data_IF_314796061001
#
_entry.id   IF_314796061001
#
_cell.length_a   1.000
_cell.length_b   1.000
_cell.length_c   1.000
_cell.angle_alpha   90.00
_cell.angle_beta   90.00
_cell.angle_gamma   90.00
#
_symmetry.space_group_name_H-M   'P 1'
#
loop_
_entity.id
_entity.type
_entity.pdbx_description
1 polymer ?
#
# COMPACT_ATOMS: atom_id res chain seq x y z
N UNK A 1 6.69 28.66 -82.23
CA UNK A 1 7.46 30.43 -82.78
C UNK A 1 6.53 31.03 -81.41
N UNK A 2 7.09 31.59 -80.18
CA UNK A 2 8.73 31.81 -79.79
C UNK A 2 8.89 31.39 -78.38
N UNK A 3 10.07 30.99 -77.75
CA UNK A 3 10.37 31.19 -76.17
C UNK A 3 10.32 32.78 -76.24
N UNK A 4 9.94 32.86 -74.38
CA UNK A 4 10.73 33.57 -73.54
C UNK A 4 10.60 32.97 -71.97
N UNK A 5 11.48 32.50 -71.54
CA UNK A 5 11.31 32.21 -69.54
C UNK A 5 11.60 33.48 -69.29
N UNK A 6 10.99 33.43 -67.98
CA UNK A 6 11.63 34.11 -67.07
C UNK A 6 11.34 33.62 -65.54
N UNK A 7 12.22 33.33 -64.64
CA UNK A 7 12.09 32.81 -63.36
C UNK A 7 12.15 33.90 -62.65
N UNK A 8 10.81 33.73 -61.41
CA UNK A 8 11.14 33.70 -60.37
C UNK A 8 10.09 32.92 -59.32
N UNK A 9 10.94 32.18 -59.17
CA UNK A 9 10.73 31.03 -57.44
C UNK A 9 10.49 31.37 -56.57
N UNK A 10 8.52 31.61 -56.05
CA UNK A 10 8.27 32.08 -55.03
C UNK A 10 8.62 30.71 -54.15
N UNK A 11 9.46 30.87 -52.85
CA UNK A 11 9.91 29.73 -51.79
C UNK A 11 8.64 29.78 -50.64
N UNK A 12 7.70 28.66 -51.07
CA UNK A 12 6.46 28.38 -50.32
C UNK A 12 7.46 27.49 -49.63
N UNK A 13 7.36 27.66 -47.93
CA UNK A 13 7.73 26.46 -46.72
C UNK A 13 6.49 25.94 -46.38
N UNK A 14 6.54 24.59 -46.82
CA UNK A 14 5.20 23.60 -46.72
C UNK A 14 6.04 23.20 -45.27
N UNK A 15 5.64 23.80 -44.28
CA UNK A 15 5.98 23.11 -43.02
C UNK A 15 4.90 21.84 -43.20
N UNK A 16 5.82 20.46 -42.89
CA UNK A 16 5.51 19.67 -42.77
C UNK A 16 4.94 19.61 -40.62
N UNK A 17 4.14 19.45 -40.87
CA UNK A 17 3.16 18.22 -39.52
C UNK A 17 3.98 16.81 -39.89
N UNK A 18 5.39 17.03 -39.19
CA UNK A 18 5.45 15.72 -38.18
C UNK A 18 5.01 15.48 -37.60
N UNK A 19 3.80 14.49 -37.45
CA UNK A 19 3.34 13.35 -36.04
C UNK A 19 4.37 12.85 -35.43
N UNK A 20 4.78 13.29 -34.22
CA UNK A 20 5.56 12.70 -32.98
C UNK A 20 4.67 11.95 -32.68
N UNK A 21 3.92 10.83 -32.78
CA UNK A 21 4.31 9.71 -32.73
C UNK A 21 4.64 9.03 -30.84
N UNK A 22 3.72 8.33 -30.54
CA UNK A 22 4.03 7.29 -29.87
C UNK A 22 4.13 7.60 -28.01
N UNK A 23 2.96 7.62 -27.30
CA UNK A 23 3.08 7.75 -25.99
C UNK A 23 2.59 6.08 -26.35
N UNK A 24 3.62 5.48 -26.69
CA UNK A 24 3.54 3.91 -25.78
C UNK A 24 4.23 4.12 -24.59
N UNK A 25 2.98 3.39 -23.91
CA UNK A 25 3.40 2.42 -22.32
C UNK A 25 5.23 1.76 -22.92
N UNK A 26 5.60 2.60 -21.82
CA UNK A 26 7.66 2.32 -21.73
C UNK A 26 7.22 0.97 -21.71
N UNK A 27 8.11 -0.03 -22.47
CA UNK A 27 8.12 -1.27 -22.27
C UNK A 27 9.08 -0.76 -21.16
N UNK A 28 9.15 -1.87 -20.07
CA UNK A 28 10.15 -2.05 -19.31
C UNK A 28 11.24 -2.87 -19.58
N UNK A 29 12.37 -2.05 -19.78
CA UNK A 29 13.54 -2.53 -20.32
C UNK A 29 14.09 -3.47 -19.29
N UNK A 30 13.98 -4.62 -20.07
CA UNK A 30 14.32 -6.11 -19.13
C UNK A 30 15.66 -6.30 -19.04
N UNK A 31 16.34 -5.38 -17.86
CA UNK A 31 17.72 -5.10 -17.80
C UNK A 31 17.90 -6.42 -16.59
N UNK A 32 17.14 -6.73 -15.77
CA UNK A 32 17.53 -7.97 -15.03
C UNK A 32 16.69 -9.15 -15.07
N UNK A 33 15.24 -9.01 -15.52
CA UNK A 33 14.48 -10.11 -15.48
C UNK A 33 13.70 -10.34 -16.45
N UNK A 34 13.92 -11.23 -17.55
CA UNK A 34 13.02 -11.80 -18.73
C UNK A 34 12.29 -12.36 -18.31
N UNK A 35 10.67 -11.93 -18.29
CA UNK A 35 9.77 -12.50 -18.27
C UNK A 35 9.00 -13.69 -18.50
N UNK A 36 9.51 -13.82 -20.08
CA UNK A 36 9.33 -15.23 -20.60
C UNK A 36 9.25 -16.35 -19.84
N UNK A 37 7.90 -17.28 -20.09
CA UNK A 37 8.10 -18.41 -19.56
C UNK A 37 9.47 -19.70 -20.56
N UNK A 38 9.98 -18.73 -21.36
CA UNK A 38 11.31 -19.52 -21.71
C UNK A 38 12.87 -18.98 -21.30
N UNK A 39 12.33 -18.17 -20.11
CA UNK A 39 13.88 -17.33 -19.84
C UNK A 39 13.57 -18.65 -18.51
N UNK A 40 12.28 -18.56 -17.56
CA UNK A 40 12.47 -19.04 -17.00
C UNK A 40 13.40 -20.17 -16.78
N UNK A 41 14.02 -21.37 -17.42
CA UNK A 41 14.51 -22.37 -17.67
C UNK A 41 16.02 -22.41 -17.78
N UNK A 42 16.31 -21.03 -17.58
CA UNK A 42 17.60 -20.71 -17.41
C UNK A 42 17.47 -20.13 -16.02
N UNK A 43 17.06 -19.54 -15.71
CA UNK A 43 17.16 -18.91 -14.05
C UNK A 43 17.37 -20.00 -13.33
N UNK A 44 17.35 -19.23 -12.00
CA UNK A 44 18.02 -20.11 -10.45
C UNK A 44 16.68 -20.09 -10.13
N UNK A 45 15.78 -21.21 -9.71
CA UNK A 45 14.58 -22.21 -9.01
C UNK A 45 15.07 -22.59 -7.98
N UNK A 46 14.45 -22.15 -6.89
CA UNK A 46 13.69 -22.75 -5.09
C UNK A 46 12.51 -23.10 -4.81
N UNK A 47 12.34 -24.35 -5.22
CA UNK A 47 11.20 -24.86 -4.65
C UNK A 47 10.75 -25.11 -2.97
N UNK A 48 9.68 -24.85 -2.54
CA UNK A 48 9.47 -24.76 -1.03
C UNK A 48 7.93 -25.67 -0.87
N UNK A 49 7.89 -25.90 0.61
CA UNK A 49 6.97 -27.33 0.69
C UNK A 49 5.54 -26.45 1.05
N UNK A 50 5.19 -24.99 1.63
CA UNK A 50 4.46 -24.81 2.26
C UNK A 50 4.07 -23.26 0.74
N UNK A 51 2.89 -22.58 1.13
CA UNK A 51 2.26 -21.51 0.05
C UNK A 51 2.31 -20.12 0.99
N UNK A 52 3.26 -19.35 0.46
CA UNK A 52 3.75 -18.29 1.54
C UNK A 52 3.21 -17.36 2.46
N UNK A 53 1.51 -17.72 2.27
CA UNK A 53 0.27 -16.93 2.81
C UNK A 53 0.49 -18.13 4.03
N UNK A 54 0.79 -19.22 4.10
CA UNK A 54 1.03 -19.57 5.75
C UNK A 54 2.26 -19.60 5.89
N UNK A 55 3.16 -19.31 5.57
CA UNK A 55 4.63 -19.01 5.88
C UNK A 55 4.90 -18.19 7.46
N UNK A 56 3.99 -17.66 8.02
CA UNK A 56 4.11 -16.98 9.04
C UNK A 56 5.39 -15.77 9.21
N UNK A 57 6.53 -15.84 9.77
CA UNK A 57 7.84 -15.88 9.80
C UNK A 57 9.12 -16.43 9.29
N UNK A 58 9.92 -15.93 8.16
CA UNK A 58 10.41 -16.79 7.94
C UNK A 58 12.16 -16.16 7.90
N UNK A 59 12.97 -17.04 8.07
CA UNK A 59 14.62 -16.61 8.63
C UNK A 59 15.23 -15.74 7.25
N UNK A 60 15.19 -14.31 7.73
CA UNK A 60 16.42 -13.29 6.90
C UNK A 60 17.47 -14.26 6.27
N UNK A 61 18.49 -13.62 5.24
CA UNK A 61 19.78 -13.77 4.75
C UNK A 61 20.79 -13.09 6.42
N UNK A 62 20.25 -11.94 6.48
CA UNK A 62 21.12 -11.18 7.74
C UNK A 62 20.91 -12.32 9.26
N UNK A 63 20.27 -13.12 9.43
CA UNK A 63 19.83 -13.69 10.53
C UNK A 63 18.28 -13.32 11.30
N UNK A 64 17.81 -11.81 10.67
CA UNK A 64 16.19 -11.84 11.07
C UNK A 64 15.09 -12.14 10.95
N UNK A 65 14.01 -11.75 11.71
CA UNK A 65 13.06 -12.79 11.45
C UNK A 65 12.00 -11.98 10.03
N UNK A 66 11.67 -12.16 9.04
CA UNK A 66 11.00 -12.13 7.96
C UNK A 66 9.68 -11.70 7.66
N UNK A 67 8.99 -11.04 8.66
CA UNK A 67 7.48 -11.69 7.89
C UNK A 67 6.86 -12.09 6.53
N UNK A 68 6.35 -12.68 6.38
CA UNK A 68 5.80 -13.03 5.08
C UNK A 68 4.16 -11.76 4.97
N UNK A 69 4.30 -11.58 3.56
CA UNK A 69 2.79 -10.80 3.23
C UNK A 69 2.88 -11.79 2.11
N UNK A 70 1.06 -11.26 1.80
CA UNK A 70 0.51 -11.93 0.90
C UNK A 70 1.47 -11.60 -0.63
N UNK A 71 1.13 -12.88 -1.62
CA UNK A 71 1.71 -12.31 -3.04
C UNK A 71 0.94 -11.17 -3.95
N UNK A 72 0.16 -10.99 -3.28
CA UNK A 72 -0.92 -10.20 -4.09
C UNK A 72 -0.43 -8.37 -3.65
N UNK A 73 0.43 -8.53 -2.69
CA UNK A 73 1.08 -7.39 -1.92
C UNK A 73 2.61 -7.80 -1.20
N UNK A 74 3.65 -8.11 -2.55
CA UNK A 74 4.97 -8.21 -1.85
C UNK A 74 5.76 -6.91 -1.42
N UNK A 75 5.76 -5.62 -2.00
CA UNK A 75 6.03 -4.66 -1.60
C UNK A 75 6.03 -3.91 -0.37
N UNK A 76 7.12 -3.87 0.58
CA UNK A 76 7.02 -2.94 1.36
C UNK A 76 7.44 -1.85 0.85
N UNK A 77 7.19 -0.47 1.88
CA UNK A 77 8.04 0.86 1.64
C UNK A 77 8.21 1.30 2.92
N UNK A 78 9.70 0.88 3.34
CA UNK A 78 10.56 1.42 4.34
C UNK A 78 10.25 2.90 4.61
N UNK A 79 9.68 3.57 5.40
CA UNK A 79 9.87 5.31 5.68
C UNK A 79 10.59 5.45 6.67
N UNK A 80 11.96 4.97 6.52
CA UNK A 80 13.53 5.47 7.75
C UNK A 80 13.75 6.61 7.78
N UNK A 81 13.19 7.92 7.28
CA UNK A 81 13.65 9.04 6.81
C UNK A 81 14.14 9.10 5.16
N UNK A 82 13.87 7.82 4.43
CA UNK A 82 13.59 8.08 3.24
C UNK A 82 12.65 6.41 3.01
N UNK A 83 11.88 7.02 2.28
CA UNK A 83 10.75 6.07 1.26
C UNK A 83 11.97 5.02 0.43
N UNK A 84 11.99 3.74 0.54
CA UNK A 84 13.22 2.75 0.38
C UNK A 84 11.88 1.80 -0.43
N UNK A 85 11.88 1.27 -1.57
CA UNK A 85 10.84 -0.10 -2.09
C UNK A 85 12.05 -1.35 -1.64
N UNK A 86 10.78 -2.34 -0.70
CA UNK A 86 11.85 -3.02 -0.13
C UNK A 86 10.44 -4.55 -0.85
N UNK A 87 11.38 -5.54 -1.03
CA UNK A 87 10.74 -6.77 -1.08
C UNK A 87 11.10 -8.10 0.03
N UNK A 88 10.16 -8.32 1.08
CA UNK A 88 10.23 -8.90 1.51
C UNK A 88 11.02 -10.61 1.52
N UNK A 89 10.47 -10.94 -0.01
CA UNK A 89 11.04 -12.06 -0.47
C UNK A 89 12.25 -12.24 -0.72
N UNK A 90 13.00 -11.17 -1.05
CA UNK A 90 14.33 -10.60 -1.44
C UNK A 90 14.99 -10.92 -0.36
N UNK A 91 14.87 -10.71 1.28
CA UNK A 91 15.19 -10.53 2.42
C UNK A 91 15.65 -12.14 3.08
N UNK A 92 14.31 -12.98 2.55
CA UNK A 92 14.57 -14.18 2.68
C UNK A 92 15.86 -15.54 2.56
N UNK A 93 16.33 -15.94 3.40
CA UNK A 93 17.35 -16.88 2.90
C UNK A 93 16.36 -18.14 2.83
N UNK A 94 16.30 -18.01 1.29
CA UNK A 94 15.54 -19.29 0.84
C UNK A 94 15.94 -20.70 0.87
N UNK A 95 17.61 -20.82 1.10
CA UNK A 95 18.32 -21.86 0.93
C UNK A 95 18.18 -23.12 2.17
N UNK A 96 17.38 -22.24 3.47
CA UNK A 96 16.71 -23.36 4.70
C UNK A 96 15.67 -23.79 4.67
N UNK A 97 14.96 -23.29 3.20
CA UNK A 97 13.43 -23.86 2.56
C UNK A 97 13.23 -24.80 1.84
N UNK A 98 14.66 -25.01 1.00
CA UNK A 98 14.54 -25.70 -0.67
C UNK A 98 14.27 -27.08 0.01
N UNK A 99 12.95 -27.61 -0.72
CA UNK A 99 12.68 -29.15 -1.24
C UNK A 99 13.81 -29.37 -1.48
N UNK A 100 14.83 -30.84 -1.40
CA UNK A 100 16.25 -31.07 -2.12
C UNK A 100 15.73 -31.47 -3.56
N UNK A 101 16.36 -31.31 -4.03
CA UNK A 101 16.63 -32.49 -5.66
C UNK A 101 14.90 -31.73 -6.61
N UNK A 102 14.03 -31.08 -6.10
CA UNK A 102 12.87 -30.25 -7.02
C UNK A 102 13.59 -29.20 -7.33
N UNK A 103 12.81 -29.12 -8.83
CA UNK A 103 12.85 -27.37 -9.30
C UNK A 103 11.61 -26.85 -9.15
N UNK A 104 10.48 -27.64 -9.31
CA UNK A 104 9.42 -26.90 -8.73
C UNK A 104 8.53 -27.63 -7.55
N UNK A 105 7.97 -26.92 -6.74
CA UNK A 105 7.11 -27.18 -5.26
C UNK A 105 5.72 -26.68 -5.29
N UNK A 106 5.22 -26.49 -4.22
CA UNK A 106 4.02 -25.95 -3.65
C UNK A 106 4.23 -24.18 -3.69
N UNK A 107 5.44 -23.78 -3.44
CA UNK A 107 5.87 -22.88 -4.15
C UNK A 107 7.24 -22.79 -5.14
N UNK A 108 7.20 -21.79 -5.82
CA UNK A 108 8.38 -21.93 -6.53
C UNK A 108 9.13 -20.53 -6.81
N UNK A 109 10.46 -19.83 -6.44
CA UNK A 109 10.64 -18.48 -6.51
C UNK A 109 12.07 -18.79 -7.57
N UNK A 110 12.09 -17.94 -9.18
CA UNK A 110 12.89 -17.63 -9.72
C UNK A 110 13.91 -16.22 -9.32
N UNK A 111 14.94 -17.02 -9.57
CA UNK A 111 15.75 -15.84 -9.67
C UNK A 111 16.80 -15.66 -10.76
N UNK A 112 17.06 -14.68 -10.93
CA UNK A 112 18.56 -14.35 -12.33
C UNK A 112 19.54 -12.99 -11.44
N UNK A 113 20.60 -12.90 -12.29
CA UNK A 113 21.28 -12.25 -11.71
C UNK A 113 21.38 -10.82 -12.65
N UNK A 114 21.81 -9.46 -11.69
CA UNK A 114 21.63 -8.29 -12.42
C UNK A 114 23.32 -8.54 -12.88
N UNK A 115 23.37 -7.51 -13.70
CA UNK A 115 24.96 -6.86 -14.10
C UNK A 115 26.15 -7.11 -13.35
N UNK A 116 25.44 -6.34 -12.28
CA UNK A 116 26.73 -6.18 -11.30
C UNK A 116 26.95 -7.49 -10.67
N UNK A 117 26.08 -8.49 -10.84
CA UNK A 117 26.45 -9.85 -10.16
C UNK A 117 25.03 -9.97 -8.57
N UNK A 118 24.81 -8.74 -8.65
CA UNK A 118 23.45 -9.08 -7.87
C UNK A 118 22.38 -10.03 -8.19
N UNK A 119 21.47 -10.78 -6.90
CA UNK A 119 20.70 -11.80 -7.03
C UNK A 119 19.41 -11.15 -6.62
N UNK A 120 18.32 -11.21 -8.19
CA UNK A 120 17.31 -10.38 -8.24
C UNK A 120 16.06 -11.64 -7.63
N UNK A 121 15.05 -11.34 -7.21
CA UNK A 121 13.86 -12.23 -7.28
C UNK A 121 12.82 -11.92 -8.79
N UNK A 122 12.75 -12.28 -9.36
CA UNK A 122 12.26 -12.46 -10.93
C UNK A 122 10.29 -12.53 -11.15
N UNK A 123 10.36 -13.67 -10.54
CA UNK A 123 8.60 -14.27 -10.59
C UNK A 123 8.65 -15.26 -9.37
N UNK A 124 7.49 -15.51 -8.55
CA UNK A 124 6.93 -16.09 -7.39
C UNK A 124 5.86 -17.30 -8.57
N UNK A 125 5.42 -18.08 -8.46
CA UNK A 125 4.63 -19.46 -8.65
C UNK A 125 4.22 -19.69 -7.00
N UNK A 126 2.66 -19.66 -7.04
CA UNK A 126 2.07 -20.81 -5.89
C UNK A 126 1.29 -21.91 -6.88
N UNK A 127 1.54 -22.73 -6.57
CA UNK A 127 1.51 -24.29 -7.59
C UNK A 127 0.36 -24.71 -6.22
N UNK A 128 -0.79 -25.38 -6.79
CA UNK A 128 -1.32 -26.52 -6.07
C UNK A 128 -1.76 -27.80 -6.88
N UNK A 129 -2.13 -28.79 -6.48
CA UNK A 129 -1.92 -30.40 -6.71
C UNK A 129 -3.13 -30.23 -8.03
N UNK A 130 -2.77 -31.03 -8.90
CA UNK A 130 -3.74 -31.49 -10.14
C UNK A 130 -4.72 -32.21 -9.26
N UNK A 131 -5.73 -32.35 -10.32
CA UNK A 131 -7.22 -33.70 -9.34
C UNK A 131 -6.61 -34.55 -9.57
N UNK A 132 -5.48 -34.95 -10.61
CA UNK A 132 -4.98 -36.16 -11.21
C UNK A 132 -4.01 -37.17 -10.15
N UNK A 133 -3.44 -36.26 -9.21
CA UNK A 133 -2.58 -36.31 -8.30
C UNK A 133 -3.42 -36.63 -6.77
N UNK A 134 -4.34 -35.68 -7.07
CA UNK A 134 -4.91 -36.17 -5.30
C UNK A 134 -6.02 -37.16 -6.06
N UNK A 135 -6.27 -37.76 -6.92
CA UNK A 135 -7.04 -39.20 -7.01
C UNK A 135 -5.79 -40.61 -6.38
N UNK A 136 -4.80 -40.10 -7.45
CA UNK A 136 -3.71 -41.27 -6.95
C UNK A 136 -3.42 -41.25 -5.79
N UNK A 137 -3.31 -40.30 -4.56
CA UNK A 137 -2.68 -39.91 -3.37
C UNK A 137 -4.02 -40.77 -2.64
N UNK A 138 -4.81 -40.27 -2.90
CA UNK A 138 -6.22 -40.74 -2.38
C UNK A 138 -6.23 -42.28 -2.02
N UNK A 139 -6.22 -42.87 -3.46
CA UNK A 139 -6.05 -44.15 -3.74
C UNK A 139 -4.53 -45.09 -3.27
N UNK A 140 -3.59 -44.18 -2.48
CA UNK A 140 -2.63 -44.97 -1.93
C UNK A 140 -2.84 -44.49 -0.08
N UNK A 141 -3.80 -43.84 0.59
CA UNK A 141 -4.22 -44.00 2.15
C UNK A 141 -4.48 -45.15 2.38
N UNK A 142 -4.90 -45.42 3.63
CA UNK A 142 -5.82 -46.15 3.78
C UNK A 142 -6.57 -45.87 4.24
N UNK A 143 -7.89 -46.17 4.68
CA UNK A 143 -9.23 -45.51 4.50
C UNK A 143 -9.29 -44.96 6.17
N UNK A 144 -8.47 -45.19 7.30
CA UNK A 144 -8.38 -44.58 8.41
C UNK A 144 -7.73 -43.11 8.25
N UNK A 145 -6.11 -43.38 7.60
CA UNK A 145 -5.85 -42.17 6.99
C UNK A 145 -6.48 -41.14 6.07
N UNK A 146 -7.29 -41.45 4.95
CA UNK A 146 -8.23 -41.34 4.34
C UNK A 146 -8.89 -40.11 5.24
N UNK A 147 -9.75 -40.58 6.47
CA UNK A 147 -10.71 -39.99 7.11
C UNK A 147 -9.91 -38.70 8.17
N UNK A 148 -8.41 -39.17 8.81
CA UNK A 148 -7.69 -38.01 9.20
C UNK A 148 -7.35 -36.96 7.73
N UNK A 149 -7.36 -37.48 7.12
CA UNK A 149 -6.74 -36.66 6.27
C UNK A 149 -8.21 -35.58 5.77
N UNK A 150 -8.85 -35.90 5.24
CA UNK A 150 -10.34 -35.25 5.54
C UNK A 150 -10.55 -34.47 6.20
N UNK A 151 -10.60 -34.74 7.44
CA UNK A 151 -10.97 -34.29 8.79
C UNK A 151 -9.65 -32.92 8.61
N UNK A 152 -7.82 -33.33 8.39
CA UNK A 152 -7.16 -32.23 8.61
C UNK A 152 -7.19 -31.33 7.30
N UNK A 153 -7.67 -31.75 6.65
CA UNK A 153 -8.11 -30.46 5.10
C UNK A 153 -9.08 -29.47 5.47
N UNK A 154 -9.97 -29.85 6.47
CA UNK A 154 -10.97 -29.22 6.57
C UNK A 154 -10.12 -28.27 8.14
N UNK A 155 -9.61 -28.54 8.59
CA UNK A 155 -9.06 -27.77 9.57
C UNK A 155 -7.35 -27.04 9.39
N UNK A 156 -7.25 -27.16 8.13
CA UNK A 156 -5.81 -26.73 7.66
C UNK A 156 -4.05 -27.38 8.13
N UNK A 157 -4.67 -28.34 8.24
CA UNK A 157 -3.42 -29.01 9.04
C UNK A 157 -2.14 -29.15 7.83
N UNK A 158 -0.88 -28.71 7.98
CA UNK A 158 0.10 -28.37 7.32
C UNK A 158 0.92 -29.66 7.09
N UNK A 159 0.96 -30.70 8.28
CA UNK A 159 1.79 -31.74 7.99
C UNK A 159 1.50 -32.70 6.57
N UNK A 160 0.95 -32.67 5.87
CA UNK A 160 0.92 -34.07 5.44
C UNK A 160 1.23 -33.01 3.61
N UNK A 161 1.21 -31.85 3.46
CA UNK A 161 1.11 -30.93 2.02
C UNK A 161 2.90 -31.46 2.22
N UNK A 162 3.74 -30.96 2.80
CA UNK A 162 5.41 -31.54 2.93
C UNK A 162 5.66 -32.63 2.00
N UNK A 163 4.98 -34.01 2.43
CA UNK A 163 4.95 -35.45 2.16
C UNK A 163 4.73 -35.03 0.81
N UNK A 164 3.16 -34.72 0.60
CA UNK A 164 2.95 -34.44 -1.15
C UNK A 164 3.71 -33.80 -1.95
N UNK A 165 4.70 -32.87 -1.13
CA UNK A 165 5.60 -32.12 -2.00
C UNK A 165 6.52 -32.52 -2.57
N UNK A 166 7.31 -33.18 -1.68
CA UNK A 166 8.10 -34.60 -1.89
C UNK A 166 7.87 -35.51 -3.05
N UNK A 167 6.37 -35.82 -3.05
CA UNK A 167 6.44 -37.53 -3.80
C UNK A 167 5.63 -36.83 -5.16
N UNK A 168 5.89 -35.73 -5.37
CA UNK A 168 4.64 -34.92 -6.72
C UNK A 168 6.01 -34.64 -7.68
N UNK A 169 5.27 -34.53 -8.61
CA UNK A 169 6.33 -34.62 -9.80
C UNK A 169 6.14 -33.18 -10.67
N UNK A 170 7.17 -32.35 -11.30
CA UNK A 170 6.51 -31.23 -12.02
C UNK A 170 5.09 -31.30 -12.81
N UNK A 171 4.45 -32.27 -13.20
CA UNK A 171 3.19 -32.28 -14.29
C UNK A 171 2.26 -32.25 -12.84
N UNK A 172 2.63 -32.62 -11.61
CA UNK A 172 1.69 -32.85 -10.42
C UNK A 172 1.22 -31.37 -9.88
N UNK A 173 1.95 -30.66 -10.49
CA UNK A 173 1.36 -29.39 -10.42
C UNK A 173 0.45 -28.67 -11.08
N UNK A 174 -0.18 -27.87 -10.64
CA UNK A 174 -1.39 -26.70 -11.16
C UNK A 174 -0.91 -25.69 -10.84
N UNK A 175 -0.46 -24.14 -12.01
CA UNK A 175 -0.31 -22.99 -11.44
C UNK A 175 -1.52 -22.31 -11.21
N UNK A 176 -1.90 -21.58 -9.74
CA UNK A 176 -2.67 -20.93 -9.33
C UNK A 176 -2.44 -19.43 -9.45
N UNK A 177 -1.24 -19.13 -8.92
CA UNK A 177 -0.75 -17.68 -8.89
C UNK A 177 0.41 -17.67 -8.94
N UNK A 178 0.60 -15.97 -9.67
CA UNK A 178 2.14 -15.59 -10.16
C UNK A 178 2.23 -14.19 -9.41
N UNK A 179 3.47 -13.72 -9.41
CA UNK A 179 3.33 -12.71 -8.97
C UNK A 179 5.12 -13.18 -9.98
N UNK A 180 5.20 -11.70 -11.27
CA UNK A 180 6.33 -11.25 -11.98
C UNK A 180 6.65 -9.73 -11.50
N UNK A 181 8.24 -10.07 -11.42
CA UNK A 181 8.96 -8.33 -10.90
C UNK A 181 9.16 -7.95 -12.19
N UNK A 182 9.30 -6.20 -12.18
CA UNK A 182 10.02 -6.05 -13.28
C UNK A 182 10.99 -4.86 -12.37
N UNK A 183 12.18 -5.02 -13.64
CA UNK A 183 13.47 -4.34 -13.19
C UNK A 183 13.52 -2.75 -14.34
N UNK A 184 14.01 -2.13 -13.43
CA UNK A 184 14.62 -0.93 -14.78
C UNK A 184 15.82 -0.80 -15.12
N UNK A 185 16.44 -0.57 -16.02
CA UNK A 185 17.92 -0.81 -16.64
C UNK A 185 19.14 -0.48 -15.66
N UNK A 186 18.84 0.31 -14.66
CA UNK A 186 19.72 0.14 -13.25
C UNK A 186 19.86 -0.97 -12.37
N UNK A 187 18.71 -1.90 -12.54
CA UNK A 187 18.49 -2.78 -11.90
C UNK A 187 17.78 -2.80 -10.52
N UNK A 188 16.99 -1.16 -10.39
CA UNK A 188 15.95 -1.04 -9.32
C UNK A 188 14.70 -1.52 -9.54
N UNK A 189 13.99 -1.99 -8.34
CA UNK A 189 12.24 -2.49 -9.05
C UNK A 189 12.10 -1.07 -9.91
N UNK A 190 10.61 -1.34 -10.69
CA UNK A 190 10.50 -0.64 -11.56
C UNK A 190 8.63 -1.18 -11.23
N UNK A 191 8.62 -1.93 -11.24
CA UNK A 191 7.01 -2.87 -10.86
C UNK A 191 7.11 -4.33 -10.53
N UNK A 192 5.63 -4.68 -10.46
CA UNK A 192 5.31 -5.90 -10.08
C UNK A 192 3.88 -6.54 -11.09
N UNK A 193 3.91 -7.35 -11.27
CA UNK A 193 2.14 -8.12 -11.84
C UNK A 193 1.73 -9.17 -10.87
N UNK A 194 0.67 -9.48 -11.02
CA UNK A 194 -0.20 -10.26 -9.80
C UNK A 194 -1.05 -11.19 -11.08
N UNK A 195 -1.26 -12.21 -10.87
CA UNK A 195 -1.83 -13.05 -11.82
C UNK A 195 -2.70 -14.01 -10.60
N UNK A 196 -4.02 -14.58 -10.89
CA UNK A 196 -4.43 -15.39 -9.99
C UNK A 196 -5.40 -16.27 -11.08
N UNK A 197 -5.43 -17.46 -10.57
CA UNK A 197 -6.51 -18.56 -11.13
C UNK A 197 -7.47 -18.33 -10.66
N UNK A 198 -9.12 -18.18 -11.27
CA UNK A 198 -10.35 -18.53 -11.14
C UNK A 198 -10.63 -19.82 -10.27
N UNK A 199 -11.18 -19.97 -9.46
CA UNK A 199 -11.01 -21.07 -8.40
C UNK A 199 -11.91 -22.43 -9.55
N UNK A 200 -13.25 -21.98 -10.12
CA UNK A 200 -14.13 -22.54 -10.92
C UNK A 200 -13.38 -22.48 -12.77
N UNK A 201 -12.13 -22.31 -13.10
CA UNK A 201 -11.48 -22.13 -14.39
C UNK A 201 -10.99 -23.73 -14.40
N UNK A 202 -11.24 -24.15 -15.70
CA UNK A 202 -10.50 -25.92 -15.84
C UNK A 202 -8.82 -25.91 -15.60
N UNK A 203 -8.62 -27.24 -15.23
CA UNK A 203 -6.81 -27.51 -14.67
C UNK A 203 -6.03 -27.00 -16.12
N UNK A 204 -6.67 -26.37 -17.18
CA UNK A 204 -5.39 -25.98 -17.60
C UNK A 204 -5.66 -24.33 -17.85
N UNK A 205 -6.30 -23.86 -17.80
CA UNK A 205 -6.61 -22.50 -18.06
C UNK A 205 -5.35 -21.70 -17.38
N UNK A 206 -5.13 -21.06 -17.63
CA UNK A 206 -3.50 -20.17 -17.19
C UNK A 206 -4.28 -19.26 -16.15
N UNK A 207 -3.27 -18.97 -15.14
CA UNK A 207 -3.64 -17.52 -14.24
C UNK A 207 -4.21 -16.23 -15.10
N UNK A 208 -4.77 -15.72 -14.57
CA UNK A 208 -5.38 -14.39 -15.52
C UNK A 208 -4.53 -13.40 -14.20
N UNK A 209 -4.49 -12.05 -15.24
CA UNK A 209 -3.43 -11.29 -14.68
C UNK A 209 -4.54 -10.16 -13.84
N UNK A 210 -4.57 -10.17 -12.55
CA UNK A 210 -5.23 -9.52 -10.91
C UNK A 210 -4.88 -7.87 -10.70
N UNK A 211 -3.53 -7.89 -10.79
CA UNK A 211 -2.69 -6.77 -10.82
C UNK A 211 -1.76 -6.25 -11.02
N UNK A 212 -1.71 -4.72 -10.94
CA UNK A 212 -0.44 -4.43 -11.84
C UNK A 212 0.21 -3.34 -10.98
N UNK A 213 1.29 -2.85 -10.28
CA UNK A 213 1.90 -1.92 -9.72
C UNK A 213 3.34 -1.89 -10.47
N UNK A 214 3.03 -0.23 -10.30
CA UNK A 214 4.63 0.41 -10.97
C UNK A 214 5.09 1.44 -10.23
N UNK A 215 6.21 1.49 -9.97
CA UNK A 215 7.49 2.23 -9.18
C UNK A 215 8.12 3.02 -10.31
N UNK A 216 7.93 4.40 -9.23
CA UNK A 216 8.67 5.69 -10.90
C UNK A 216 9.91 6.60 -9.54
N UNK A 217 10.95 7.02 -10.02
CA UNK A 217 11.73 7.56 -9.20
C UNK A 217 12.00 8.91 -9.55
N UNK A 218 12.59 9.34 -8.99
CA UNK A 218 13.09 11.58 -9.56
C UNK A 218 14.25 10.91 -9.91
N UNK A 219 14.96 12.39 -10.33
CA UNK A 219 15.88 12.42 -10.68
C UNK A 219 17.22 12.22 -10.36
N UNK A 220 17.07 12.12 -9.14
CA UNK A 220 18.22 11.80 -7.39
C UNK A 220 17.81 10.25 -7.33
N UNK A 221 17.02 9.70 -8.26
CA UNK A 221 16.59 7.98 -7.75
C UNK A 221 16.17 7.93 -6.47
N UNK A 222 15.58 8.63 -5.78
CA UNK A 222 14.30 8.67 -4.90
C UNK A 222 13.26 7.85 -5.37
N UNK A 223 12.57 7.01 -4.59
CA UNK A 223 10.93 6.44 -4.92
C UNK A 223 9.99 8.01 -4.86
N UNK A 224 9.28 8.27 -6.08
CA UNK A 224 8.51 9.49 -5.81
C UNK A 224 7.14 9.03 -6.32
N UNK A 225 6.80 7.98 -6.49
CA UNK A 225 5.47 7.61 -6.42
C UNK A 225 5.37 6.03 -6.89
N UNK A 226 4.15 5.12 -6.38
CA UNK A 226 3.88 4.37 -6.63
C UNK A 226 2.44 3.69 -6.95
N UNK A 227 1.70 2.83 -7.74
CA UNK A 227 0.72 2.46 -8.04
C UNK A 227 0.45 2.15 -9.07
N UNK A 228 -0.97 1.35 -9.25
CA UNK A 228 -1.26 0.57 -10.24
C UNK A 228 -1.43 2.04 -11.49
N UNK A 229 -1.76 3.09 -11.12
CA UNK A 229 -1.66 4.60 -12.09
C UNK A 229 -0.08 5.24 -12.51
N UNK A 230 0.12 4.90 -11.88
CA UNK A 230 1.73 5.05 -11.96
C UNK A 230 2.22 3.95 -13.35
N UNK A 231 1.52 3.14 -13.75
CA UNK A 231 1.99 2.46 -14.97
C UNK A 231 0.84 2.94 -15.48
N UNK A 232 0.05 4.00 -15.82
CA UNK A 232 -0.91 4.57 -16.96
C UNK A 232 -0.18 5.57 -17.14
N UNK A 233 1.37 5.95 -16.72
CA UNK A 233 2.01 7.46 -16.85
C UNK A 233 1.63 8.31 -16.31
N UNK A 234 0.91 8.06 -15.06
CA UNK A 234 0.40 9.15 -14.07
C UNK A 234 1.36 9.57 -12.91
N UNK A 235 1.97 10.51 -12.96
CA UNK A 235 3.25 11.00 -12.09
C UNK A 235 2.64 12.13 -10.72
N UNK A 236 3.53 12.35 -10.13
CA UNK A 236 3.78 13.66 -9.50
C UNK A 236 2.15 13.70 -8.61
N UNK A 237 1.35 14.57 -9.02
CA UNK A 237 -0.06 14.88 -8.18
C UNK A 237 -0.85 13.82 -8.77
N UNK A 238 -0.63 13.79 -10.14
CA UNK A 238 -1.50 12.77 -10.26
C UNK A 238 -1.60 11.32 -9.74
N UNK A 239 -0.58 11.05 -9.61
CA UNK A 239 -0.37 9.84 -8.81
C UNK A 239 -1.14 9.43 -7.61
N UNK A 240 -1.48 8.01 -7.35
CA UNK A 240 -2.26 7.44 -6.00
C UNK A 240 -1.86 7.72 -4.89
N UNK A 241 -0.61 7.33 -5.16
CA UNK A 241 0.85 7.55 -3.75
C UNK A 241 1.66 7.72 -4.61
N UNK A 242 2.42 9.18 -3.36
CA UNK A 242 3.25 10.09 -4.06
C UNK A 242 4.04 10.14 -2.84
N UNK A 243 5.52 9.99 -2.99
CA UNK A 243 6.47 10.01 -1.31
C UNK A 243 7.35 11.66 -2.19
N UNK A 244 7.38 12.78 -0.65
CA UNK A 244 7.84 13.87 -1.16
C UNK A 244 8.97 13.72 -0.72
N UNK A 245 10.52 13.81 -1.14
CA UNK A 245 11.62 14.18 -0.65
C UNK A 245 12.09 15.86 -0.36
N UNK A 246 13.24 15.56 0.61
CA UNK A 246 13.73 17.17 0.37
C UNK A 246 15.15 17.43 -0.71
N UNK A 247 16.10 18.03 -1.13
CA UNK A 247 17.10 17.98 -1.30
C UNK A 247 18.78 17.12 -0.86
N UNK A 248 18.17 16.58 0.04
CA UNK A 248 18.98 15.34 0.56
C UNK A 248 18.90 13.77 0.59
N UNK A 249 17.51 14.05 0.15
CA UNK A 249 16.65 12.74 0.36
C UNK A 249 16.32 12.13 1.25
N UNK A 250 15.84 13.15 1.97
CA UNK A 250 14.79 12.74 3.66
C UNK A 250 13.59 12.94 3.02
N UNK A 251 12.83 12.03 3.50
CA UNK A 251 11.19 12.05 3.21
C UNK A 251 10.84 13.15 3.91
N UNK A 252 9.94 14.00 3.70
CA UNK A 252 9.30 14.49 4.05
C UNK A 252 7.86 14.58 4.08
N UNK A 253 7.13 13.97 3.14
CA UNK A 253 5.52 13.67 3.41
C UNK A 253 5.43 12.50 2.19
N UNK A 254 4.33 11.68 3.00
CA UNK A 254 3.44 10.45 1.92
C UNK A 254 1.75 10.84 1.58
N UNK A 255 1.78 11.46 0.41
CA UNK A 255 0.88 12.09 -0.31
C UNK A 255 -0.12 10.70 -1.10
N UNK A 256 -1.19 10.20 -0.40
CA UNK A 256 -2.47 9.10 -0.75
C UNK A 256 -3.67 10.18 -1.29
N UNK A 257 -4.11 9.40 -2.55
CA UNK A 257 -5.11 10.03 -3.08
C UNK A 257 -6.09 8.83 -4.03
N UNK A 258 -7.20 8.52 -2.98
CA UNK A 258 -8.02 7.63 -3.52
C UNK A 258 -9.41 8.71 -3.50
N UNK A 259 -9.94 7.85 -4.69
CA UNK A 259 -11.46 8.49 -4.78
C UNK A 259 -11.71 9.84 -4.54
N UNK A 260 -11.13 10.90 -4.71
CA UNK A 260 -11.11 12.42 -4.12
C UNK A 260 -10.79 13.00 -2.59
N UNK A 261 -10.49 11.76 -1.97
CA UNK A 261 -9.93 11.95 -0.89
C UNK A 261 -8.28 11.81 -1.40
N UNK A 262 -7.81 12.94 -0.40
CA UNK A 262 -6.19 12.97 -0.58
C UNK A 262 -5.85 13.01 1.31
N UNK A 263 -4.93 12.33 1.44
CA UNK A 263 -4.24 12.29 2.55
C UNK A 263 -2.95 12.51 2.76
N UNK A 264 -2.41 13.06 3.70
CA UNK A 264 -0.72 13.72 3.70
C UNK A 264 -0.15 13.23 5.35
N UNK A 265 0.88 11.94 5.03
CA UNK A 265 1.32 12.17 6.30
C UNK A 265 2.89 12.70 5.85
N UNK A 266 2.75 13.88 7.06
CA UNK A 266 4.69 14.25 7.29
C UNK A 266 5.24 13.66 7.84
N UNK A 267 6.65 13.73 8.05
CA UNK A 267 7.70 12.89 8.41
C UNK A 267 9.18 14.24 9.37
N UNK A 268 9.62 13.46 10.49
CA UNK A 268 10.34 14.42 11.18
C UNK A 268 11.85 14.33 10.65
N UNK A 269 13.01 15.35 11.22
CA UNK A 269 14.29 15.17 10.71
C UNK A 269 14.71 13.99 10.70
N UNK A 270 14.07 12.83 11.72
CA UNK A 270 14.57 11.47 11.61
C UNK A 270 14.07 10.61 11.56
N UNK A 271 12.99 10.95 10.44
CA UNK A 271 11.98 9.73 9.21
C UNK A 271 11.01 9.59 10.40
N UNK A 272 10.86 9.97 11.61
CA UNK A 272 9.45 9.30 12.22
C UNK A 272 7.91 10.29 11.69
N UNK A 273 7.21 9.29 11.49
CA UNK A 273 5.80 9.62 11.30
C UNK A 273 5.36 10.95 12.01
N UNK A 274 4.84 12.29 11.60
CA UNK A 274 4.53 13.22 12.21
C UNK A 274 2.94 13.43 11.91
N UNK A 275 2.47 15.02 11.87
CA UNK A 275 0.70 15.13 11.51
C UNK A 275 0.15 14.50 10.20
N UNK A 276 -0.98 14.35 10.48
CA UNK A 276 -1.96 13.76 9.71
C UNK A 276 -2.64 14.76 8.97
N UNK A 277 -2.52 15.04 7.49
CA UNK A 277 -3.64 15.88 6.87
C UNK A 277 -4.42 14.93 6.34
N UNK A 278 -6.18 16.00 6.23
CA UNK A 278 -7.06 14.98 5.08
C UNK A 278 -7.66 16.36 4.37
N UNK A 279 -7.88 16.03 3.21
CA UNK A 279 -9.30 16.80 2.45
C UNK A 279 -10.03 15.58 1.98
N UNK A 280 -11.13 15.27 2.30
CA UNK A 280 -12.01 14.85 2.05
C UNK A 280 -12.90 15.53 0.45
N UNK A 281 -12.50 15.32 -0.23
CA UNK A 281 -13.15 16.20 -1.18
C UNK A 281 -14.70 14.76 -1.24
N UNK A 282 -15.35 15.78 -0.78
CA UNK A 282 -17.14 14.93 -0.66
C UNK A 282 -16.99 14.23 0.77
N UNK A 283 -16.85 14.95 1.86
CA UNK A 283 -17.47 14.38 2.87
C UNK A 283 -18.76 14.25 2.28
N UNK A 284 -19.56 12.83 2.50
CA UNK A 284 -20.86 12.04 2.54
C UNK A 284 -21.21 14.01 3.78
N UNK A 285 -22.03 15.14 4.28
CA UNK A 285 -22.27 15.47 5.42
C UNK A 285 -22.22 14.25 6.40
N UNK A 286 -21.20 14.52 7.20
CA UNK A 286 -21.84 14.23 8.41
C UNK A 286 -23.17 13.47 9.32
N UNK A 287 -23.65 12.87 8.76
CA UNK A 287 -25.19 12.40 9.30
C UNK A 287 -25.09 13.32 10.26
N UNK A 288 -26.64 14.27 10.25
CA UNK A 288 -26.99 14.90 11.02
C UNK A 288 -26.97 14.00 12.43
N UNK A 289 -27.09 12.65 12.78
CA UNK A 289 -26.05 11.97 13.89
C UNK A 289 -25.18 11.32 13.63
N UNK A 290 -24.02 11.16 14.72
CA UNK A 290 -23.42 10.19 14.28
C UNK A 290 -23.68 8.72 14.65
N UNK A 291 -23.32 7.82 13.40
CA UNK A 291 -24.09 6.26 13.96
C UNK A 291 -23.55 5.67 14.99
N UNK A 292 -23.84 4.41 15.23
CA UNK A 292 -22.67 3.66 16.03
C UNK A 292 -22.02 2.69 15.24
N UNK A 293 -20.91 2.57 15.14
CA UNK A 293 -20.20 2.28 14.01
C UNK A 293 -19.82 0.60 14.53
N UNK A 294 -20.40 -0.41 13.59
CA UNK A 294 -20.12 -1.75 13.42
C UNK A 294 -18.85 -2.37 13.32
N UNK A 295 -18.46 -3.29 13.64
CA UNK A 295 -17.11 -3.82 13.42
C UNK A 295 -15.92 -3.33 13.23
N UNK A 296 -15.56 -1.95 14.23
CA UNK A 296 -14.81 -0.93 14.39
C UNK A 296 -13.31 -1.43 15.00
N UNK A 297 -12.79 -3.02 14.23
CA UNK A 297 -11.77 -3.43 15.02
C UNK A 297 -10.52 -3.61 13.98
N UNK A 298 -10.15 -3.07 13.18
CA UNK A 298 -9.55 -2.66 12.35
C UNK A 298 -9.12 -1.23 11.90
N UNK A 299 -7.50 -0.97 11.80
CA UNK A 299 -6.78 0.22 12.47
C UNK A 299 -6.80 0.93 11.13
N UNK A 300 -6.89 -0.04 9.48
CA UNK A 300 -7.50 0.76 8.42
C UNK A 300 -8.61 1.65 8.39
N UNK A 301 -9.59 1.06 9.27
CA UNK A 301 -10.73 1.95 9.27
C UNK A 301 -11.00 3.22 10.13
N UNK A 302 -10.40 3.39 11.27
CA UNK A 302 -10.19 4.57 11.71
C UNK A 302 -9.81 5.87 10.94
N UNK A 303 -9.02 5.49 10.09
CA UNK A 303 -8.43 6.78 8.70
C UNK A 303 -9.43 7.60 8.44
N UNK A 304 -10.93 6.80 7.94
CA UNK A 304 -12.26 6.85 7.59
C UNK A 304 -12.87 7.76 8.32
N UNK A 305 -12.81 7.76 9.49
CA UNK A 305 -13.17 8.20 10.76
C UNK A 305 -13.18 9.97 11.08
N UNK A 306 -12.58 10.83 10.25
CA UNK A 306 -12.12 11.61 10.29
C UNK A 306 -13.55 13.57 10.78
N UNK A 307 -13.66 13.52 11.61
CA UNK A 307 -14.15 14.67 12.01
C UNK A 307 -13.43 15.97 11.64
N UNK A 308 -13.57 16.90 10.88
CA UNK A 308 -13.04 17.79 10.45
C UNK A 308 -13.49 19.55 11.49
N UNK A 309 -12.56 20.50 12.08
CA UNK A 309 -13.47 21.40 12.44
C UNK A 309 -13.00 22.30 11.77
N UNK A 310 -14.17 23.42 11.39
CA UNK A 310 -14.27 24.92 10.47
C UNK A 310 -13.16 25.93 11.31
N UNK A 311 -13.49 25.33 12.60
CA UNK A 311 -12.73 27.03 13.38
C UNK A 311 -13.38 26.75 14.97
N UNK A 312 -13.02 27.22 15.73
CA UNK A 312 -13.17 27.68 17.10
C UNK A 312 -14.32 27.40 17.36
N UNK A 313 -15.48 27.86 16.74
CA UNK A 313 -16.66 27.84 16.88
C UNK A 313 -17.80 26.60 16.38
N UNK A 314 -16.85 25.82 15.85
CA UNK A 314 -17.62 24.18 15.26
C UNK A 314 -18.85 23.84 15.95
N UNK A 315 -19.50 22.86 14.99
CA UNK A 315 -20.57 22.28 15.79
C UNK A 315 -20.33 20.97 15.85
N UNK A 316 -20.85 20.34 17.24
CA UNK A 316 -20.71 19.14 17.15
C UNK A 316 -21.81 18.47 17.13
N UNK A 317 -21.76 17.29 16.27
CA UNK A 317 -23.14 16.57 15.70
C UNK A 317 -23.55 15.45 17.10
N UNK A 318 -24.86 15.61 17.19
CA UNK A 318 -25.32 14.51 18.34
C UNK A 318 -24.48 13.16 17.67
N UNK A 319 -25.18 12.26 19.07
CA UNK A 319 -24.65 10.87 18.52
C UNK A 319 -26.52 9.89 18.83
N UNK A 320 -26.21 8.76 18.35
CA UNK A 320 -27.64 7.94 18.13
C UNK A 320 -28.29 7.84 19.80
N UNK A 321 -27.83 7.67 20.39
CA UNK A 321 -28.29 7.59 21.96
C UNK A 321 -28.03 8.41 22.63
N UNK A 322 -28.57 8.24 23.72
CA UNK A 322 -28.38 9.35 25.16
C UNK A 322 -27.90 8.70 26.55
N UNK A 323 -27.49 9.17 26.90
CA UNK A 323 -26.52 9.03 28.25
C UNK A 323 -24.99 8.55 28.16
N UNK A 324 -24.38 8.46 27.11
CA UNK A 324 -23.30 8.35 26.26
C UNK A 324 -22.39 8.94 27.29
N UNK A 325 -21.19 8.35 28.13
CA UNK A 325 -20.09 9.09 28.03
C UNK A 325 -19.54 9.36 26.92
N UNK A 326 -18.91 10.46 26.75
CA UNK A 326 -17.71 11.15 25.59
C UNK A 326 -16.93 11.90 26.20
N UNK A 327 -15.36 11.63 25.40
CA UNK A 327 -14.56 12.03 26.03
C UNK A 327 -13.69 12.59 24.71
N UNK A 328 -12.83 13.84 24.73
CA UNK A 328 -12.20 14.07 24.00
C UNK A 328 -10.54 14.19 24.65
N UNK A 329 -9.63 13.02 23.69
CA UNK A 329 -8.31 13.14 24.14
C UNK A 329 -7.00 13.69 23.50
N UNK A 330 -6.46 14.43 23.65
CA UNK A 330 -5.44 14.20 23.27
C UNK A 330 -4.16 13.49 23.36
N UNK A 331 -3.44 12.82 22.21
CA UNK A 331 -2.19 11.72 22.93
C UNK A 331 -1.03 12.47 23.05
N UNK A 332 0.03 11.51 23.41
CA UNK A 332 1.43 11.89 23.71
C UNK A 332 2.19 11.69 23.09
N UNK A 333 2.97 12.18 22.99
CA UNK A 333 4.23 12.45 21.91
C UNK A 333 4.52 12.78 20.31
N UNK A 334 4.48 12.54 19.27
CA UNK A 334 4.32 12.95 18.32
C UNK A 334 4.32 11.77 17.12
N UNK A 335 3.58 10.79 17.77
CA UNK A 335 3.12 9.69 16.64
C UNK A 335 1.74 9.80 16.38
N UNK A 336 1.37 10.23 15.49
CA UNK A 336 -0.13 10.07 14.64
C UNK A 336 -1.02 8.85 15.24
N UNK A 337 -2.32 9.39 15.86
CA UNK A 337 -3.22 8.24 16.06
C UNK A 337 -3.75 6.49 15.36
N UNK A 338 -2.56 6.16 15.27
CA UNK A 338 -3.10 4.45 14.77
C UNK A 338 -2.74 3.81 15.80
N UNK A 339 -3.11 4.10 17.05
CA UNK A 339 -3.21 3.21 18.00
C UNK A 339 -3.47 3.84 19.64
N UNK A 340 -4.96 3.83 19.75
CA UNK A 340 -5.15 4.57 21.06
C UNK A 340 -4.98 2.90 22.46
N UNK A 341 -5.11 1.88 21.45
CA UNK A 341 -4.63 0.79 22.22
C UNK A 341 -3.07 0.56 22.71
N UNK A 342 -2.25 1.35 22.57
CA UNK A 342 -1.02 1.51 22.49
C UNK A 342 -0.43 2.14 23.45
N UNK A 343 -1.72 3.26 24.52
CA UNK A 343 -1.36 4.41 25.57
C UNK A 343 -2.58 3.96 26.32
N UNK A 344 -1.12 4.41 27.41
CA UNK A 344 -2.92 4.06 28.36
C UNK A 344 -3.32 5.05 29.26
N UNK A 345 -4.69 5.16 29.64
CA UNK A 345 -5.50 6.14 30.07
C UNK A 345 -4.57 7.38 30.46
N UNK A 346 -3.86 7.03 31.48
CA UNK A 346 -3.41 8.09 32.32
C UNK A 346 -2.15 8.68 31.73
N UNK A 347 -1.52 8.42 30.13
CA UNK A 347 -0.91 8.88 29.25
C UNK A 347 -1.32 10.43 28.08
N UNK A 348 -2.83 9.85 28.50
CA UNK A 348 -4.20 10.50 27.61
C UNK A 348 -4.28 12.25 28.76
N UNK A 349 -3.81 13.04 27.91
CA UNK A 349 -4.27 14.82 28.23
C UNK A 349 -6.00 14.47 27.98
N UNK A 350 -6.35 14.77 28.82
CA UNK A 350 -8.27 14.87 28.95
C UNK A 350 -8.35 16.15 28.36
N UNK A 351 -9.13 16.93 27.09
CA UNK A 351 -9.49 18.18 26.69
C UNK A 351 -11.00 18.47 26.83
N UNK A 352 -11.93 17.53 27.37
CA UNK A 352 -13.10 17.58 27.56
C UNK A 352 -14.19 16.44 27.98
N UNK A 353 -14.79 16.00 28.85
CA UNK A 353 -15.46 14.90 29.09
C UNK A 353 -16.83 14.92 29.50
N UNK A 354 -18.20 14.08 29.38
CA UNK A 354 -19.21 14.56 30.14
C UNK A 354 -20.24 12.98 29.53
N UNK A 355 -21.31 13.44 29.25
CA UNK A 355 -22.48 12.40 29.17
C UNK A 355 -23.28 13.45 28.03
N UNK A 356 -23.72 12.77 26.69
CA UNK A 356 -24.50 13.14 25.92
C UNK A 356 -25.92 13.36 26.60
N UNK A 357 -27.21 13.80 26.24
CA UNK A 357 -28.74 14.49 26.74
C UNK A 357 -29.16 12.86 26.08
N UNK A 358 -30.60 12.93 26.87
CA UNK A 358 -31.47 11.97 26.35
C UNK A 358 -31.60 11.47 24.82
N UNK A 359 -31.66 13.04 24.66
CA UNK A 359 -31.65 12.99 22.78
C UNK A 359 -29.97 12.80 22.31
N UNK A 360 -29.24 12.07 22.64
CA UNK A 360 -28.19 12.40 22.11
C UNK A 360 -27.10 13.59 21.69
N UNK A 361 -27.41 14.54 22.31
CA UNK A 361 -27.30 15.89 22.39
C UNK A 361 -26.18 16.20 23.15
N UNK A 362 -25.25 16.54 22.63
CA UNK A 362 -23.57 16.50 23.35
C UNK A 362 -23.54 18.45 23.72
N UNK A 363 -22.77 19.01 24.79
CA UNK A 363 -23.19 20.45 24.98
C UNK A 363 -21.37 20.57 25.26
N UNK A 364 -20.66 21.38 24.74
CA UNK A 364 -19.26 22.04 25.20
C UNK A 364 -19.71 23.75 25.35
N UNK A 365 -19.16 23.92 26.15
CA UNK A 365 -18.49 25.14 26.28
C UNK A 365 -17.76 26.16 24.92
N UNK A 366 -17.49 27.42 25.00
CA UNK A 366 -16.89 28.34 23.78
C UNK A 366 -16.00 28.14 24.18
N UNK A 367 -15.12 27.55 25.19
CA UNK A 367 -13.67 27.50 25.59
C UNK A 367 -13.24 25.74 25.46
N UNK A 368 -14.47 25.22 25.69
CA UNK A 368 -14.08 23.74 25.36
C UNK A 368 -13.60 23.48 23.83
N UNK A 369 -14.58 23.96 22.80
CA UNK A 369 -14.63 24.19 21.67
C UNK A 369 -13.38 24.42 21.02
N UNK A 370 -13.10 25.72 21.13
CA UNK A 370 -12.19 26.60 21.06
C UNK A 370 -10.36 25.48 21.64
N UNK A 371 -10.18 24.78 22.86
CA UNK A 371 -9.16 24.30 23.33
C UNK A 371 -8.68 23.00 22.14
N UNK A 372 -10.12 22.29 21.92
CA UNK A 372 -10.63 21.34 21.30
C UNK A 372 -9.65 21.43 20.09
N UNK A 373 -10.36 22.58 19.40
CA UNK A 373 -9.99 23.22 18.01
C UNK A 373 -8.65 23.25 18.07
N UNK A 374 -7.81 24.03 18.93
CA UNK A 374 -6.34 24.70 18.82
C UNK A 374 -5.69 22.94 18.78
N UNK A 375 -5.65 22.24 20.13
CA UNK A 375 -5.49 21.05 20.09
C UNK A 375 -5.02 20.73 18.70
N UNK A 376 -6.29 20.50 17.86
CA UNK A 376 -6.37 19.61 16.76
C UNK A 376 -5.64 20.58 15.68
N UNK A 377 -5.53 21.70 15.71
CA UNK A 377 -4.88 22.79 14.67
C UNK A 377 -3.48 22.46 15.24
N UNK A 378 -2.87 22.44 16.65
CA UNK A 378 -1.71 22.46 16.98
C UNK A 378 -0.69 21.13 16.45
N UNK A 379 -1.99 19.75 16.81
CA UNK A 379 -1.26 18.82 17.21
C UNK A 379 -2.14 17.76 15.87
N UNK A 380 -2.44 17.99 14.50
CA UNK A 380 -3.65 17.28 13.63
C UNK A 380 -3.34 15.81 13.97
N UNK A 381 -4.18 15.24 13.54
CA UNK A 381 -4.62 13.57 13.41
C UNK A 381 -4.05 12.91 15.02
N UNK A 382 -4.13 14.09 16.65
CA UNK A 382 -3.78 13.40 17.91
C UNK A 382 -4.60 13.51 18.93
N UNK A 383 -5.91 14.17 18.34
CA UNK A 383 -7.40 14.77 19.25
C UNK A 383 -8.11 13.10 18.72
N UNK A 384 -8.42 12.74 19.69
CA UNK A 384 -9.55 11.67 19.45
C UNK A 384 -10.41 12.06 20.42
N UNK A 385 -11.68 11.78 19.39
CA UNK A 385 -13.34 11.72 20.41
C UNK A 385 -13.86 10.24 20.61
N UNK A 386 -13.74 10.10 21.79
CA UNK A 386 -14.38 8.92 22.17
C UNK A 386 -15.71 8.97 22.50
N UNK A 387 -17.14 8.91 21.16
CA UNK A 387 -18.08 9.54 21.21
C UNK A 387 -19.11 8.47 21.88
N UNK A 388 -18.73 7.17 22.01
CA UNK A 388 -19.74 6.42 22.84
C UNK A 388 -18.48 5.20 22.73
N UNK A 389 -19.11 4.28 23.85
CA UNK A 389 -18.43 2.76 24.27
C UNK A 389 -18.08 2.10 22.78
N UNK A 390 -16.57 2.16 22.54
CA UNK A 390 -16.15 1.16 21.36
C UNK A 390 -15.98 2.15 20.24
N UNK A 391 -16.58 3.31 20.17
CA UNK A 391 -16.51 4.23 18.97
C UNK A 391 -15.44 5.75 19.35
N UNK A 392 -14.85 5.71 17.94
CA UNK A 392 -13.74 7.10 18.32
C UNK A 392 -14.10 7.48 16.67
N UNK A 393 -13.22 8.60 16.63
CA UNK A 393 -12.95 9.51 15.81
C UNK A 393 -11.82 10.30 15.77
N UNK A 394 -10.90 10.51 14.71
CA UNK A 394 -9.63 11.44 15.00
C UNK A 394 -10.66 12.93 14.52
N UNK A 395 -9.65 13.77 15.34
CA UNK A 395 -10.66 15.11 15.15
C UNK A 395 -9.53 16.21 14.49
N UNK A 396 -9.50 16.95 13.10
CA UNK A 396 -8.69 17.79 12.44
C UNK A 396 -9.08 19.14 12.72
N UNK A 397 -8.28 20.00 12.90
CA UNK A 397 -8.69 21.15 12.13
C UNK A 397 -7.96 21.40 10.96
N UNK A 398 -9.53 22.36 10.21
CA UNK A 398 -9.29 23.02 9.03
C UNK A 398 -8.36 23.55 8.60
N UNK A 399 -7.85 23.76 7.63
CA UNK A 399 -6.49 24.57 7.12
C UNK A 399 -6.58 25.33 5.96
N UNK A 400 -6.15 26.55 5.50
CA UNK A 400 -6.63 27.62 4.61
C UNK A 400 -6.25 26.59 3.17
N UNK A 401 -6.99 26.79 2.57
CA UNK A 401 -6.83 25.80 0.66
C UNK A 401 -5.59 26.45 0.45
N UNK A 402 -4.76 27.61 0.50
CA UNK A 402 -3.86 27.40 0.00
C UNK A 402 -2.40 26.41 0.65
N UNK A 403 -2.53 26.78 1.83
CA UNK A 403 -1.53 25.84 2.82
C UNK A 403 -1.85 24.67 2.43
N UNK A 404 -3.25 24.12 1.86
CA UNK A 404 -3.70 22.79 1.55
C UNK A 404 -3.12 22.05 0.12
N UNK A 405 -3.40 23.21 -0.66
CA UNK A 405 -2.22 23.05 -1.91
C UNK A 405 -1.02 22.58 -1.53
N UNK A 406 -0.35 23.62 -1.41
CA UNK A 406 1.11 23.09 -0.75
C UNK A 406 1.46 22.09 0.09
N UNK A 407 0.55 21.49 0.90
CA UNK A 407 0.75 20.38 1.29
C UNK A 407 0.69 19.14 0.84
N UNK A 408 -0.51 19.20 0.05
CA UNK A 408 -1.50 17.94 -0.85
C UNK A 408 -0.93 18.14 -2.35
N UNK A 409 0.14 18.67 -2.66
CA UNK A 409 1.56 18.73 -3.46
C UNK A 409 2.37 18.21 -3.60
N UNK A 410 3.02 17.55 -4.83
CA UNK A 410 4.10 17.30 -4.78
C UNK A 410 5.48 18.19 -5.24
N UNK A 411 5.30 19.41 -5.81
CA UNK A 411 6.10 20.04 -6.53
C UNK A 411 6.73 20.97 -5.12
N UNK A 412 6.49 21.27 -4.26
CA UNK A 412 6.81 21.88 -2.97
C UNK A 412 7.71 21.08 -2.21
N UNK A 413 8.94 21.19 -2.35
CA UNK A 413 9.72 19.77 -1.21
C UNK A 413 10.74 20.70 -0.05
N UNK A 414 9.64 21.63 0.41
CA UNK A 414 10.31 22.63 1.47
C UNK A 414 9.22 21.55 3.04
N UNK A 415 9.95 21.63 3.82
CA UNK A 415 9.38 21.04 5.22
C UNK A 415 8.36 21.43 5.75
N UNK A 416 8.26 22.76 5.51
CA UNK A 416 7.26 22.94 6.20
C UNK A 416 5.97 23.63 5.37
N UNK A 417 5.84 22.85 3.72
CA UNK A 417 4.81 23.00 3.16
C UNK A 417 3.08 22.88 3.49
N UNK A 418 3.19 22.04 4.73
CA UNK A 418 1.91 21.90 5.63
C UNK A 418 1.59 23.06 6.33
N UNK A 419 2.35 23.93 6.64
CA UNK A 419 2.03 25.31 7.11
C UNK A 419 3.44 24.64 8.66
N UNK A 420 3.63 25.43 9.84
CA UNK A 420 3.95 25.45 11.05
C UNK A 420 2.61 25.10 11.56
N UNK A 421 3.00 23.63 12.47
CA UNK A 421 1.91 23.23 13.42
C UNK A 421 2.03 24.96 14.16
N UNK A 422 0.80 25.05 14.54
CA UNK A 422 1.01 26.56 15.56
C UNK A 422 0.90 28.23 14.34
N UNK A 423 0.91 27.48 13.51
CA UNK A 423 1.20 29.03 12.18
C UNK A 423 -0.27 29.54 12.50
N UNK A 424 -0.64 30.25 13.33
CA UNK A 424 -2.03 31.23 13.02
C UNK A 424 -2.16 31.73 11.57
N UNK A 425 -3.36 31.70 11.65
CA UNK A 425 -3.56 32.66 10.36
C UNK A 425 -3.95 34.01 10.87
N UNK A 426 -2.85 34.81 10.63
CA UNK A 426 -2.81 36.39 10.64
C UNK A 426 -3.62 36.86 9.36
N UNK A 427 -4.39 37.00 9.78
CA UNK A 427 -5.94 37.38 9.29
C UNK A 427 -5.40 39.00 8.42
N UNK A 428 -6.35 39.38 7.23
CA UNK A 428 -7.33 40.14 7.94
C UNK A 428 -8.96 39.31 8.00
#
# INVERSE_FOLDING_TARGET
>A
MAHNSNNVRRRLRVHAFALAAGLAAAPFAHAVCDPSDAALAAMTSVAVDFPLDDAGALLGLDGSRVKASDLDDPLRVTLDGRARPTLWAEQVDWSVYRLPGKRVGPTTLFFDRAADGARHLCRVEQNGFTDAFEDKRAALLTREESDRYAYERRHGGAGNRAADARAAEPGDYRLERKLVLHYDSAGRLAGFDTFSRDRDAGERTPPAQTGRVCLRYDAHGWLAASGADVCDGRAGDQAGLVYVHDADGRLLRVIRRDDGAVRVQTFDARGKPGALYLATSGQKALPHRLPEIRDAYDLSDREQRTLVLDGPNWTIPPVDYGDYDWRFLLLPGDESAGGIIAFRDDELQLLAAGKSGRNGAIRLSAAQKRRIWEAARDRPGRVIWNYAPGQDLVVVAAMPDVVWRQCAGASDRTPDACGKAGAAARNP
#
